data_IF_634876947812
#
_entry.id   IF_634876947812
#
_cell.length_a   1.000
_cell.length_b   1.000
_cell.length_c   1.000
_cell.angle_alpha   90.00
_cell.angle_beta   90.00
_cell.angle_gamma   90.00
#
_symmetry.space_group_name_H-M   'P 1'
#
loop_
_entity.id
_entity.type
_entity.pdbx_description
1 polymer ?
#
# COMPACT_ATOMS: atom_id res chain seq x y z
N UNK A 1 -2.17 -4.11 8.93
CA UNK A 1 -1.98 -5.57 8.67
C UNK A 1 -0.23 -5.50 9.23
N UNK A 2 0.67 -4.34 9.19
CA UNK A 2 1.71 -4.33 9.59
C UNK A 2 1.83 -4.01 11.22
N UNK A 3 1.07 -3.22 11.38
CA UNK A 3 1.25 -3.11 12.98
C UNK A 3 1.37 -3.93 14.08
N UNK A 4 1.09 -5.41 13.33
CA UNK A 4 0.76 -6.60 14.60
C UNK A 4 1.85 -7.25 14.57
N UNK A 5 3.18 -6.36 13.82
CA UNK A 5 4.43 -6.81 13.84
C UNK A 5 5.18 -8.07 13.66
N UNK A 6 4.10 -8.81 13.11
CA UNK A 6 4.18 -10.30 12.40
C UNK A 6 4.92 -10.23 10.97
N UNK A 7 4.77 -9.20 10.13
CA UNK A 7 5.17 -9.28 9.20
C UNK A 7 6.36 -7.68 9.37
N UNK A 8 7.64 -7.70 8.99
CA UNK A 8 8.53 -6.91 9.01
C UNK A 8 9.10 -6.44 7.66
N UNK A 9 9.07 -5.16 7.46
CA UNK A 9 10.15 -4.39 6.15
C UNK A 9 8.97 -4.72 5.17
N UNK A 10 8.43 -4.15 4.80
CA UNK A 10 7.18 -4.54 3.75
C UNK A 10 7.74 -3.81 2.70
N UNK A 11 7.99 -4.36 1.39
CA UNK A 11 8.44 -3.81 0.55
C UNK A 11 7.06 -3.95 -0.86
N UNK A 12 6.24 -3.21 -1.53
CA UNK A 12 5.87 -3.07 -2.56
C UNK A 12 6.35 -2.55 -3.84
N UNK A 13 6.24 -3.55 -4.50
CA UNK A 13 6.56 -3.68 -6.40
C UNK A 13 5.08 -3.64 -7.16
N UNK A 14 4.85 -2.40 -7.66
CA UNK A 14 3.68 -2.21 -8.44
C UNK A 14 4.48 -2.47 -9.78
N UNK A 15 4.25 -2.80 -10.67
CA UNK A 15 4.94 -3.20 -12.63
C UNK A 15 3.47 -3.14 -13.34
N UNK A 16 3.51 -2.15 -14.38
CA UNK A 16 2.23 -1.95 -15.41
C UNK A 16 2.70 -3.29 -16.56
N UNK A 17 1.34 -3.98 -16.26
CA UNK A 17 0.95 -5.11 -17.26
C UNK A 17 0.46 -4.17 -18.99
N UNK A 18 1.02 -4.90 -19.85
CA UNK A 18 0.69 -4.79 -21.04
C UNK A 18 -0.65 -4.71 -21.12
N UNK A 19 -1.78 -4.02 -21.87
CA UNK A 19 -3.13 -4.13 -22.23
C UNK A 19 -3.75 -2.31 -22.33
N UNK A 20 -4.81 -2.46 -23.18
CA UNK A 20 -5.62 -0.54 -22.51
C UNK A 20 -6.19 -0.07 -21.33
N UNK A 21 -6.32 -1.29 -20.59
CA UNK A 21 -6.68 -0.97 -19.20
C UNK A 21 -5.57 -0.57 -18.33
N UNK A 22 -5.73 0.38 -17.38
CA UNK A 22 -4.44 0.48 -16.33
C UNK A 22 -4.42 -0.80 -15.20
N UNK A 23 -3.45 -1.68 -15.20
CA UNK A 23 -3.54 -2.72 -14.67
C UNK A 23 -1.90 -3.08 -14.26
N UNK A 24 -1.95 -3.12 -12.80
CA UNK A 24 -0.29 -3.35 -12.36
C UNK A 24 -0.51 -4.51 -11.33
N UNK A 25 0.50 -5.00 -11.70
CA UNK A 25 0.96 -6.93 -10.91
C UNK A 25 1.42 -5.80 -9.71
N UNK A 26 1.56 -6.81 -8.56
CA UNK A 26 1.57 -6.20 -7.22
C UNK A 26 1.81 -7.35 -6.54
N UNK A 27 3.34 -7.23 -6.11
CA UNK A 27 4.27 -7.92 -5.29
C UNK A 27 4.76 -7.38 -3.92
N UNK A 28 4.30 -7.72 -2.64
CA UNK A 28 4.71 -7.35 -1.62
C UNK A 28 5.55 -8.63 -1.27
N UNK A 29 6.80 -8.00 -0.91
CA UNK A 29 7.89 -8.71 0.02
C UNK A 29 8.12 -8.35 1.66
N UNK A 30 8.30 -9.51 2.09
CA UNK A 30 8.42 -9.11 3.48
C UNK A 30 9.28 -10.25 4.58
N UNK A 31 9.25 -9.61 5.64
CA UNK A 31 9.95 -11.06 6.64
C UNK A 31 8.79 -11.04 7.94
N UNK A 32 9.35 -12.45 8.12
CA UNK A 32 8.62 -12.66 9.18
C UNK A 32 9.19 -12.82 10.72
N UNK A 33 8.61 -12.86 11.57
CA UNK A 33 9.27 -12.66 12.95
C UNK A 33 10.32 -13.73 13.34
N UNK A 34 10.45 -14.94 12.86
CA UNK A 34 11.21 -15.79 12.26
C UNK A 34 12.77 -15.41 11.63
N UNK A 35 12.56 -14.31 10.67
CA UNK A 35 13.40 -14.61 9.62
C UNK A 35 13.29 -14.83 8.21
N UNK A 36 12.15 -15.85 8.43
CA UNK A 36 11.53 -16.39 7.35
C UNK A 36 11.13 -14.96 5.52
N UNK A 37 11.68 -14.85 4.63
CA UNK A 37 10.88 -14.13 3.48
C UNK A 37 9.82 -15.16 2.81
N UNK A 38 8.71 -14.04 2.45
CA UNK A 38 7.61 -14.05 2.10
C UNK A 38 6.90 -12.87 1.42
N UNK A 39 6.25 -13.46 0.29
CA UNK A 39 6.46 -12.65 -1.01
C UNK A 39 4.46 -13.42 -1.17
N UNK A 40 3.51 -12.17 -0.98
CA UNK A 40 2.49 -12.16 -1.54
C UNK A 40 2.39 -11.20 -3.06
N UNK A 41 1.76 -12.02 -4.15
CA UNK A 41 1.34 -11.55 -5.43
C UNK A 41 0.16 -11.39 -6.21
N UNK A 42 -0.13 -10.16 -6.36
CA UNK A 42 -1.71 -9.66 -6.82
C UNK A 42 -1.78 -9.04 -8.09
N UNK A 43 -2.70 -8.44 -8.39
CA UNK A 43 -3.45 -7.46 -9.80
C UNK A 43 -4.09 -6.33 -9.00
N UNK A 44 -3.72 -5.19 -9.50
CA UNK A 44 -4.47 -4.01 -9.20
C UNK A 44 -5.27 -3.78 -10.92
N UNK A 45 -6.64 -3.69 -10.53
CA UNK A 45 -6.96 -3.09 -11.54
C UNK A 45 -8.00 -1.56 -11.42
N UNK A 46 -7.38 -0.46 -11.82
CA UNK A 46 -8.20 0.52 -12.18
C UNK A 46 -9.51 0.50 -12.32
N UNK A 47 -10.27 1.17 -11.88
CA UNK A 47 -11.73 1.65 -11.94
C UNK A 47 -12.06 3.00 -12.41
N UNK A 48 -12.23 3.09 -13.33
CA UNK A 48 -12.77 4.92 -13.40
C UNK A 48 -14.12 5.02 -13.20
N UNK A 49 -14.95 4.37 -12.98
CA UNK A 49 -16.19 4.74 -12.13
C UNK A 49 -16.26 5.10 -10.54
N UNK A 50 -15.00 4.65 -9.74
CA UNK A 50 -14.83 4.88 -8.51
C UNK A 50 -13.69 5.79 -8.33
N UNK A 51 -12.93 5.79 -9.15
CA UNK A 51 -11.45 6.12 -9.50
C UNK A 51 -10.36 5.02 -8.51
N UNK A 52 -10.74 3.78 -8.50
CA UNK A 52 -9.78 3.30 -7.44
C UNK A 52 -9.13 1.97 -7.85
N UNK A 53 -8.14 1.54 -7.14
CA UNK A 53 -7.83 -0.05 -7.87
C UNK A 53 -8.84 -0.62 -6.54
N UNK A 54 -8.75 -2.25 -7.79
CA UNK A 54 -9.48 -3.44 -7.58
C UNK A 54 -8.18 -4.29 -6.97
N UNK A 55 -7.99 -4.37 -6.57
CA UNK A 55 -6.72 -5.76 -5.81
C UNK A 55 -7.60 -7.19 -5.80
N UNK A 56 -6.38 -7.94 -6.36
CA UNK A 56 -6.95 -9.24 -6.44
C UNK A 56 -5.51 -10.17 -6.13
N UNK A 57 -5.56 -11.19 -5.11
CA UNK A 57 -4.49 -12.17 -5.03
C UNK A 57 -4.85 -13.05 -6.09
N UNK A 58 -3.43 -13.29 -6.20
CA UNK A 58 -3.07 -14.37 -7.29
C UNK A 58 -2.77 -16.09 -6.87
N UNK A 59 -2.91 -17.44 -7.52
CA UNK A 59 -2.78 -18.08 -6.40
C UNK A 59 -3.61 -18.53 -5.34
N UNK A 60 -2.83 -19.11 -4.67
CA UNK A 60 -3.97 -19.71 -3.12
C UNK A 60 -4.73 -18.70 -2.81
N UNK A 61 -4.09 -17.25 -2.98
CA UNK A 61 -4.45 -16.15 -2.36
C UNK A 61 -5.96 -15.39 -3.76
N UNK A 62 -6.27 -15.73 -4.11
CA UNK A 62 -6.71 -15.96 -5.63
C UNK A 62 -8.56 -15.09 -5.05
N UNK A 63 -9.07 -15.96 -3.69
CA UNK A 63 -10.08 -15.57 -3.00
C UNK A 63 -10.00 -13.94 -2.26
N UNK A 64 -9.03 -13.65 -2.28
CA UNK A 64 -8.84 -12.57 -1.09
C UNK A 64 -8.87 -11.09 -2.66
N UNK A 65 -10.07 -10.07 -1.81
CA UNK A 65 -9.89 -8.97 -2.46
C UNK A 65 -9.84 -7.61 -1.83
N UNK A 66 -9.32 -6.44 -2.18
CA UNK A 66 -9.09 -4.93 -1.62
C UNK A 66 -9.73 -4.58 -2.65
N UNK A 67 -9.96 -2.91 -2.50
CA UNK A 67 -10.23 -2.30 -2.67
C UNK A 67 -9.57 -0.98 -1.84
N UNK A 68 -8.60 -0.10 -2.77
CA UNK A 68 -8.21 1.04 -2.49
C UNK A 68 -7.67 2.15 -3.67
N UNK A 69 -7.27 3.23 -3.11
CA UNK A 69 -7.02 4.49 -3.95
C UNK A 69 -5.75 5.51 -3.34
N UNK A 70 -5.31 6.31 -4.03
CA UNK A 70 -4.06 7.11 -3.77
C UNK A 70 -5.13 8.34 -3.50
N UNK A 71 -4.32 9.06 -2.20
CA UNK A 71 -4.89 9.99 -2.04
C UNK A 71 -4.12 10.92 -2.18
N UNK A 72 -2.57 10.80 -1.96
CA UNK A 72 -1.85 12.16 -2.08
C UNK A 72 -0.37 11.45 -2.44
N UNK A 73 0.35 12.20 -3.80
CA UNK A 73 1.65 11.93 -3.97
C UNK A 73 2.71 13.12 -3.65
N UNK A 74 3.09 13.31 -3.11
CA UNK A 74 4.23 14.00 -3.17
C UNK A 74 5.15 15.17 -4.06
N UNK A 75 5.14 16.38 -4.10
CA UNK A 75 5.39 17.17 -5.45
C UNK A 75 7.28 16.46 -6.05
N UNK A 76 7.89 15.47 -5.30
CA UNK A 76 9.16 14.97 -5.99
C UNK A 76 8.77 13.25 -6.08
N UNK A 77 7.42 13.26 -6.18
CA UNK A 77 7.01 11.50 -5.83
C UNK A 77 7.36 10.72 -5.90
N UNK A 78 8.49 11.22 -4.45
CA UNK A 78 9.38 10.17 -3.43
C UNK A 78 7.79 9.95 -1.98
N UNK A 79 6.88 10.13 -1.71
CA UNK A 79 5.85 9.89 -0.92
C UNK A 79 4.29 9.63 -1.72
N UNK A 80 4.35 8.38 -1.66
CA UNK A 80 2.57 7.95 -1.84
C UNK A 80 2.10 7.75 -0.28
N UNK A 81 0.35 8.15 -0.55
CA UNK A 81 -0.22 8.21 0.74
C UNK A 81 -1.68 7.48 0.02
N UNK A 82 -2.02 6.17 0.71
CA UNK A 82 -3.13 5.15 0.37
C UNK A 82 -3.98 4.88 1.14
N UNK A 83 -5.49 4.87 0.90
CA UNK A 83 -6.30 4.31 1.67
C UNK A 83 -6.63 3.12 1.37
N UNK A 84 -6.94 2.35 2.37
CA UNK A 84 -7.77 0.97 1.20
C UNK A 84 -8.81 0.60 2.41
N UNK A 85 -9.72 0.08 1.76
CA UNK A 85 -11.31 -0.45 2.21
C UNK A 85 -11.10 -1.76 3.53
N UNK A 86 -11.99 -2.57 4.37
CA UNK A 86 -11.77 -3.42 5.02
C UNK A 86 -12.07 -4.49 4.21
N UNK A 87 -10.87 -5.70 4.39
CA UNK A 87 -10.80 -6.47 3.81
C UNK A 87 -11.32 -7.98 4.61
N UNK A 88 -11.66 -9.35 4.67
CA UNK A 88 -11.73 -10.16 5.21
C UNK A 88 -10.92 -10.43 6.57
N UNK A 89 -9.73 -10.03 6.45
CA UNK A 89 -8.31 -10.36 6.90
C UNK A 89 -8.13 -9.57 7.10
N UNK A 90 -8.15 -8.03 6.79
CA UNK A 90 -7.28 -6.60 7.21
C UNK A 90 -8.21 -5.79 7.36
N UNK A 91 -8.45 -4.56 8.36
CA UNK A 91 -9.50 -3.57 8.38
C UNK A 91 -8.61 -3.28 7.60
N UNK A 92 -10.42 -1.51 7.24
CA UNK A 92 -10.14 -0.87 6.86
C UNK A 92 -8.60 0.51 6.98
N UNK A 93 -7.20 1.08 6.70
CA UNK A 93 -6.40 1.89 7.05
C UNK A 93 -5.93 2.66 5.89
N UNK A 94 -5.11 3.25 5.81
CA UNK A 94 -4.28 3.76 5.18
C UNK A 94 -2.59 3.85 5.41
N UNK A 95 -1.82 3.70 4.47
CA UNK A 95 -0.29 3.29 4.35
C UNK A 95 0.16 4.99 3.54
N UNK A 96 1.53 4.87 4.15
CA UNK A 96 2.01 5.58 3.64
C UNK A 96 3.70 5.43 3.18
N UNK A 97 4.08 4.85 1.79
CA UNK A 97 4.88 4.59 1.08
C UNK A 97 5.47 5.26 0.64
N UNK A 98 7.05 5.58 1.45
CA UNK A 98 8.48 6.07 0.89
C UNK A 98 9.23 5.19 -0.44
N UNK A 99 9.45 5.74 -1.63
CA UNK A 99 10.25 5.22 -2.52
C UNK A 99 11.73 4.54 -2.08
N UNK A 100 11.71 3.49 -2.31
CA UNK A 100 13.26 3.25 -2.02
C UNK A 100 13.29 2.31 -0.68
N UNK A 101 14.48 2.12 -0.04
CA UNK A 101 14.51 0.85 1.15
C UNK A 101 14.93 2.01 2.17
N UNK A 102 15.33 3.07 2.10
CA UNK A 102 15.96 3.81 3.25
C UNK A 102 15.15 4.43 4.23
N UNK A 103 14.97 4.28 5.27
CA UNK A 103 14.26 4.72 6.48
C UNK A 103 14.23 6.30 6.45
N UNK A 104 13.38 6.88 6.24
CA UNK A 104 12.88 8.59 5.49
C UNK A 104 11.94 8.92 7.40
N UNK A 105 12.92 9.35 8.74
CA UNK A 105 12.26 9.41 9.99
C UNK A 105 11.49 11.07 9.92
N UNK A 106 11.95 11.98 9.14
CA UNK A 106 11.76 13.07 9.11
C UNK A 106 10.42 13.09 8.34
N UNK A 107 9.89 12.24 7.35
CA UNK A 107 8.31 12.22 6.60
C UNK A 107 7.39 12.36 8.00
N UNK A 108 7.87 11.59 9.33
CA UNK A 108 6.61 11.43 10.37
C UNK A 108 6.79 12.87 11.37
N UNK A 109 7.50 13.84 10.82
CA UNK A 109 7.59 15.08 11.83
C UNK A 109 6.88 16.06 10.60
N UNK A 110 7.14 16.28 9.07
CA UNK A 110 7.17 17.09 8.69
C UNK A 110 5.68 16.26 7.10
N UNK A 111 4.90 16.47 7.99
CA UNK A 111 3.51 16.38 6.80
C UNK A 111 3.08 17.85 6.68
N UNK A 112 3.33 19.37 7.02
CA UNK A 112 2.87 20.68 7.16
C UNK A 112 3.06 20.37 5.65
N UNK A 113 1.90 21.05 4.91
CA UNK A 113 1.78 21.07 3.62
C UNK A 113 1.21 19.82 2.76
N UNK A 114 0.99 18.53 3.74
CA UNK A 114 0.09 17.02 3.21
C UNK A 114 -1.42 17.39 3.63
N UNK A 115 -2.36 18.14 3.59
CA UNK A 115 -3.35 18.52 4.03
C UNK A 115 -4.31 17.46 4.78
N UNK A 116 -3.70 16.54 5.22
CA UNK A 116 -4.00 15.81 6.02
C UNK A 116 -4.40 15.74 7.13
N UNK A 117 -6.03 16.15 7.76
CA UNK A 117 -5.96 16.20 9.22
C UNK A 117 -5.88 15.66 10.28
N UNK A 118 -5.86 16.09 11.25
CA UNK A 118 -5.29 15.47 12.69
C UNK A 118 -5.22 13.83 13.13
N UNK A 119 -7.11 13.61 11.85
CA UNK A 119 -7.64 12.54 12.67
C UNK A 119 -6.51 11.60 11.66
N UNK A 120 -7.06 11.88 10.03
CA UNK A 120 -6.29 11.28 8.66
C UNK A 120 -4.32 11.41 9.59
N UNK A 121 -3.97 12.26 9.73
CA UNK A 121 -2.62 12.23 10.13
C UNK A 121 -2.25 11.03 11.38
N UNK A 122 -3.61 10.76 12.30
CA UNK A 122 -3.52 9.88 13.51
C UNK A 122 -3.50 7.88 13.05
N UNK A 123 -3.89 8.17 11.91
CA UNK A 123 -4.48 6.67 11.41
C UNK A 123 -3.55 6.63 10.31
N UNK A 124 -2.26 7.66 9.89
CA UNK A 124 -0.99 6.91 8.94
C UNK A 124 -0.59 5.68 9.95
N UNK A 125 -0.17 5.04 8.99
CA UNK A 125 1.24 3.90 9.49
C UNK A 125 2.59 4.27 8.38
N UNK A 126 3.17 4.80 9.05
CA UNK A 126 4.26 4.84 7.91
C UNK A 126 5.67 3.77 8.07
N UNK A 127 5.52 2.61 6.86
CA UNK A 127 6.24 1.84 6.62
C UNK A 127 7.63 2.18 6.45
#
# INVERSE_FOLDING_TARGET
MWLSGKRLDPTITYTPLPGGDLVLRDEVDYRTRAGAARRVVGTDRYRQDDHRFVWRGRGPLWILRSRWQVERVSADGEVLVITFDRSLVTPAGMDVLGRGTDARPELRTNLDGSGLDADQFSRLTWL
#
